data_IF_783267972735
#
_entry.id   IF_783267972735
#
_cell.length_a   1.000
_cell.length_b   1.000
_cell.length_c   1.000
_cell.angle_alpha   90.00
_cell.angle_beta   90.00
_cell.angle_gamma   90.00
#
_symmetry.space_group_name_H-M   'P 1'
#
loop_
_entity.id
_entity.type
_entity.pdbx_description
1 polymer ?
#
# COMPACT_ATOMS: atom_id res chain seq x y z
N UNK A 1 -18.30 -59.60 29.78
CA UNK A 1 -16.77 -59.01 29.59
C UNK A 1 -17.09 -58.77 28.29
N UNK A 2 -16.61 -57.66 27.70
CA UNK A 2 -17.09 -56.68 26.38
C UNK A 2 -15.24 -56.50 26.12
N UNK A 3 -15.19 -57.18 25.03
CA UNK A 3 -13.54 -56.96 23.73
C UNK A 3 -13.52 -55.91 23.08
N UNK A 4 -13.11 -54.97 23.30
CA UNK A 4 -12.74 -53.69 22.48
C UNK A 4 -11.46 -53.79 21.48
N UNK A 5 -11.79 -53.97 20.44
CA UNK A 5 -10.65 -54.14 18.94
C UNK A 5 -10.67 -52.57 18.95
N UNK A 6 -8.93 -52.51 18.88
CA UNK A 6 -8.51 -50.78 18.73
C UNK A 6 -8.60 -50.61 17.51
N UNK A 7 -9.14 -49.64 16.94
CA UNK A 7 -8.80 -49.02 15.19
C UNK A 7 -7.65 -48.57 15.22
N UNK A 8 -6.85 -48.92 14.31
CA UNK A 8 -5.33 -48.38 13.85
C UNK A 8 -5.61 -47.54 12.21
N UNK A 9 -5.89 -46.24 13.14
CA UNK A 9 -5.74 -45.27 12.16
C UNK A 9 -4.77 -45.04 11.61
N UNK A 10 -4.44 -45.13 10.11
CA UNK A 10 -3.60 -45.09 9.36
C UNK A 10 -3.24 -43.49 8.81
N UNK A 11 -2.00 -43.10 9.67
CA UNK A 11 -1.97 -41.49 9.31
C UNK A 11 -1.69 -41.82 7.70
N UNK A 12 -1.58 -41.32 6.88
CA UNK A 12 -1.43 -41.08 5.87
C UNK A 12 -0.81 -39.81 5.51
N UNK A 13 0.53 -39.97 5.61
CA UNK A 13 1.75 -38.66 5.29
C UNK A 13 1.53 -38.23 4.09
N UNK A 14 1.16 -37.26 4.07
CA UNK A 14 0.92 -36.16 2.45
C UNK A 14 2.34 -35.53 2.62
N UNK A 15 3.20 -36.23 1.60
CA UNK A 15 4.46 -34.57 1.48
C UNK A 15 4.57 -34.31 0.78
N UNK A 16 4.25 -32.92 0.91
CA UNK A 16 4.48 -31.74 0.28
C UNK A 16 5.98 -31.73 -0.54
N UNK A 17 5.54 -31.95 -1.49
CA UNK A 17 6.85 -31.99 -2.74
C UNK A 17 7.57 -30.35 -3.11
N UNK A 18 7.51 -29.46 -2.80
CA UNK A 18 7.79 -27.76 -3.47
C UNK A 18 7.69 -27.67 -4.83
N UNK A 19 6.98 -27.29 -5.65
CA UNK A 19 6.71 -27.38 -6.87
C UNK A 19 7.81 -26.18 -7.56
N UNK A 20 8.65 -26.41 -7.93
CA UNK A 20 9.77 -25.40 -8.82
C UNK A 20 9.10 -24.67 -9.73
N UNK A 21 7.92 -23.64 -9.49
CA UNK A 21 7.59 -22.83 -10.12
C UNK A 21 8.70 -21.57 -9.90
N UNK A 22 9.58 -21.80 -11.62
CA UNK A 22 10.87 -20.59 -11.27
C UNK A 22 10.52 -19.29 -10.69
N UNK A 23 10.81 -18.05 -10.12
CA UNK A 23 10.68 -16.90 -9.75
C UNK A 23 10.27 -16.57 -10.98
N UNK A 24 9.30 -15.52 -11.17
CA UNK A 24 9.40 -14.79 -12.83
C UNK A 24 9.68 -13.40 -11.98
N UNK A 25 11.19 -13.46 -12.31
CA UNK A 25 11.53 -11.50 -11.65
C UNK A 25 10.48 -10.89 -11.94
N UNK A 26 10.24 -10.01 -10.73
CA UNK A 26 10.16 -8.50 -10.94
C UNK A 26 10.43 -7.67 -12.33
N UNK A 27 9.76 -7.60 -13.34
CA UNK A 27 10.25 -5.99 -14.82
C UNK A 27 10.64 -5.27 -14.10
N UNK A 28 11.42 -5.17 -13.41
CA UNK A 28 11.81 -3.55 -12.87
C UNK A 28 12.68 -2.82 -13.89
N UNK A 29 12.96 -3.46 -15.11
CA UNK A 29 13.28 -2.44 -16.22
C UNK A 29 11.79 -1.62 -16.51
N UNK A 30 10.74 -2.11 -16.78
CA UNK A 30 9.41 -1.97 -17.39
C UNK A 30 8.18 -1.50 -16.21
N UNK A 31 8.69 -1.93 -15.16
CA UNK A 31 7.50 -0.82 -13.92
C UNK A 31 7.69 0.59 -14.54
N UNK A 32 6.83 1.16 -14.22
CA UNK A 32 6.93 2.52 -14.62
C UNK A 32 6.07 3.52 -13.57
N UNK A 33 5.33 2.81 -12.54
CA UNK A 33 4.63 3.45 -11.54
C UNK A 33 5.04 2.27 -10.07
N UNK A 34 4.95 3.09 -9.15
CA UNK A 34 5.09 2.96 -8.00
C UNK A 34 4.09 3.20 -7.36
N UNK A 35 3.07 2.65 -6.66
CA UNK A 35 1.79 2.82 -5.93
C UNK A 35 2.10 2.21 -4.49
N UNK A 36 2.28 3.18 -3.42
CA UNK A 36 3.10 2.97 -2.18
C UNK A 36 2.06 2.97 -0.72
N UNK A 37 1.69 2.29 0.03
CA UNK A 37 0.61 1.83 0.89
C UNK A 37 1.73 2.09 2.16
N UNK A 38 1.30 2.17 3.33
CA UNK A 38 1.76 2.43 5.12
C UNK A 38 1.42 3.09 5.63
N UNK A 39 2.29 3.49 6.78
CA UNK A 39 2.34 4.08 7.62
C UNK A 39 3.85 5.16 7.78
N UNK A 40 4.04 5.77 8.90
CA UNK A 40 5.18 6.58 8.89
C UNK A 40 6.36 6.41 8.05
N UNK A 41 7.02 4.83 7.82
CA UNK A 41 8.21 4.68 7.41
C UNK A 41 8.07 4.19 5.75
N UNK A 42 7.03 4.84 5.22
CA UNK A 42 6.81 4.94 4.01
C UNK A 42 6.14 6.14 3.47
N UNK A 43 5.50 6.84 4.54
CA UNK A 43 4.99 8.12 4.03
C UNK A 43 5.81 9.26 3.25
N UNK A 44 5.47 10.19 2.22
CA UNK A 44 6.31 11.29 1.40
C UNK A 44 5.25 12.28 2.16
N UNK A 45 5.61 13.71 2.47
CA UNK A 45 4.93 14.93 2.01
C UNK A 45 4.46 15.08 0.87
N UNK A 46 3.13 15.43 0.43
CA UNK A 46 2.61 15.91 -1.18
C UNK A 46 2.19 17.34 -0.07
N UNK A 47 2.12 18.41 -1.69
CA UNK A 47 1.59 19.27 -1.26
C UNK A 47 -0.24 19.36 -1.33
N UNK A 48 -0.89 18.26 -1.63
CA UNK A 48 -2.11 18.20 -1.25
C UNK A 48 -2.41 17.21 -0.20
N UNK A 49 -1.20 16.37 0.65
CA UNK A 49 -1.59 15.82 1.82
C UNK A 49 -1.78 16.54 2.86
N UNK A 50 -1.79 15.64 3.97
CA UNK A 50 -1.70 16.67 5.39
C UNK A 50 -0.25 16.57 5.93
N UNK A 51 0.34 17.64 6.37
CA UNK A 51 1.31 18.67 6.34
C UNK A 51 2.28 17.22 7.73
N UNK A 52 3.07 16.93 7.32
CA UNK A 52 3.86 15.62 8.18
C UNK A 52 3.35 14.28 8.23
N UNK A 53 2.28 13.89 7.79
CA UNK A 53 0.93 12.93 7.73
C UNK A 53 1.46 12.27 6.43
N UNK A 54 0.76 12.87 5.32
CA UNK A 54 0.55 12.12 4.05
C UNK A 54 0.68 12.83 2.87
N UNK A 55 1.46 12.08 1.54
CA UNK A 55 0.86 12.75 0.01
C UNK A 55 -0.07 13.54 -0.25
N UNK A 56 -1.29 13.00 -0.31
CA UNK A 56 -2.43 13.54 -0.69
C UNK A 56 -3.84 12.75 0.50
N UNK A 57 -4.07 14.30 0.75
CA UNK A 57 -5.35 14.14 1.65
C UNK A 57 -5.31 13.25 3.17
N UNK A 58 -6.40 13.13 3.45
CA UNK A 58 -6.72 13.00 4.96
C UNK A 58 -8.14 11.87 5.17
N UNK A 59 -8.84 11.70 6.15
CA UNK A 59 -9.50 10.93 6.73
C UNK A 59 -10.59 12.48 6.29
N UNK A 60 -10.48 13.38 6.94
CA UNK A 60 -11.60 14.33 7.30
C UNK A 60 -11.74 15.07 5.19
N UNK A 61 -10.41 14.47 4.68
CA UNK A 61 -10.65 15.49 3.26
C UNK A 61 -9.94 14.40 2.30
N UNK A 62 -10.48 13.04 2.48
CA UNK A 62 -10.42 11.76 1.82
C UNK A 62 -10.48 11.64 0.65
N UNK A 63 -11.47 12.05 -0.30
CA UNK A 63 -11.85 12.41 -2.09
C UNK A 63 -10.94 13.94 -2.37
N UNK A 64 -10.36 13.17 -3.58
CA UNK A 64 -9.98 14.02 -4.74
C UNK A 64 -10.24 13.83 -5.77
N UNK A 65 -10.00 15.28 -7.07
CA UNK A 65 -10.07 14.87 -8.21
C UNK A 65 -8.55 14.54 -8.84
N UNK A 66 -8.72 14.33 -9.83
CA UNK A 66 -7.56 13.94 -11.22
C UNK A 66 -6.67 14.95 -11.15
N UNK A 67 -7.45 16.30 -10.75
CA UNK A 67 -6.62 17.77 -11.47
C UNK A 67 -5.52 18.02 -9.88
N UNK A 68 -5.88 17.38 -8.56
CA UNK A 68 -5.75 17.25 -7.43
C UNK A 68 -4.56 16.62 -7.24
N UNK A 69 -4.91 15.53 -7.96
CA UNK A 69 -3.59 14.12 -7.94
C UNK A 69 -2.53 14.62 -8.72
N UNK A 70 -2.79 14.88 -10.21
CA UNK A 70 -1.71 15.33 -10.91
C UNK A 70 -0.96 16.28 -10.98
N UNK A 71 -1.66 17.76 -10.26
CA UNK A 71 -0.86 18.53 -9.70
C UNK A 71 -0.12 18.89 -8.47
N UNK A 72 -0.32 17.58 -7.64
CA UNK A 72 0.17 17.34 -6.87
C UNK A 72 1.76 17.19 -6.66
N UNK A 73 2.48 17.78 -6.09
CA UNK A 73 4.38 17.52 -5.92
C UNK A 73 4.72 16.76 -4.60
N UNK A 74 5.86 16.00 -4.51
CA UNK A 74 6.46 15.24 -3.59
C UNK A 74 7.30 16.88 -3.18
N UNK A 75 6.98 17.09 -1.50
CA UNK A 75 7.79 17.67 -0.74
C UNK A 75 9.13 17.62 -0.35
N UNK A 76 10.01 17.60 -0.88
CA UNK A 76 11.66 17.38 -0.28
C UNK A 76 12.49 17.74 0.58
N UNK A 77 12.44 18.17 2.13
CA UNK A 77 12.83 19.16 3.21
C UNK A 77 13.31 17.90 4.49
N UNK A 78 13.77 18.98 5.05
CA UNK A 78 14.23 18.21 6.48
C UNK A 78 12.90 17.52 7.16
N UNK A 79 11.48 17.61 7.05
CA UNK A 79 10.67 17.25 7.54
C UNK A 79 9.01 16.45 6.87
N UNK A 80 9.63 15.96 5.56
CA UNK A 80 8.92 15.63 4.26
C UNK A 80 8.67 14.02 4.71
N UNK A 81 9.63 13.55 5.15
CA UNK A 81 9.16 12.16 5.87
C UNK A 81 9.80 11.90 7.54
N UNK A 82 9.29 10.95 7.72
CA UNK A 82 9.91 10.42 9.00
C UNK A 82 11.30 9.89 9.03
N UNK A 83 12.00 10.22 8.22
CA UNK A 83 14.03 9.56 8.44
C UNK A 83 14.33 11.21 8.93
N UNK A 84 13.67 12.05 8.42
CA UNK A 84 14.17 13.92 7.80
C UNK A 84 15.26 14.00 6.64
N UNK A 85 14.82 13.51 5.75
CA UNK A 85 15.58 13.42 4.20
C UNK A 85 14.47 12.30 3.27
N UNK A 86 14.83 11.70 2.59
CA UNK A 86 14.53 11.14 1.38
C UNK A 86 14.43 9.86 1.97
N UNK A 87 12.75 8.94 2.18
CA UNK A 87 12.90 7.70 2.23
C UNK A 87 13.02 6.15 1.64
N UNK A 88 12.66 5.54 1.87
CA UNK A 88 13.79 4.37 1.06
C UNK A 88 12.48 4.06 -0.23
N UNK A 89 11.65 4.45 -0.69
CA UNK A 89 10.79 4.69 -1.89
C UNK A 89 11.00 5.65 -3.18
N UNK A 90 11.76 7.00 -2.67
CA UNK A 90 12.07 7.95 -2.99
C UNK A 90 13.61 7.13 -3.48
N UNK A 91 14.09 6.50 -2.46
CA UNK A 91 15.98 6.04 -3.19
C UNK A 91 15.74 4.81 -3.97
N UNK A 92 14.70 4.19 -3.96
CA UNK A 92 14.16 2.98 -5.42
C UNK A 92 14.02 3.37 -6.33
N UNK A 93 12.77 4.63 -6.66
CA UNK A 93 12.43 5.33 -7.69
C UNK A 93 13.41 6.04 -8.21
N UNK A 94 14.26 7.10 -7.48
CA UNK A 94 14.86 8.20 -8.16
C UNK A 94 14.17 9.09 -7.63
N UNK A 95 12.40 9.19 -8.01
CA UNK A 95 11.61 10.00 -7.41
C UNK A 95 11.96 10.80 -6.48
N UNK A 96 11.79 12.42 -5.82
CA UNK A 96 11.36 12.90 -4.87
C UNK A 96 13.29 13.38 -4.26
N UNK A 97 14.24 12.44 -4.17
CA UNK A 97 15.58 12.03 -3.41
C UNK A 97 16.24 14.21 -3.51
N UNK A 98 15.98 14.54 -4.28
CA UNK A 98 16.24 15.96 -3.80
C UNK A 98 15.64 17.05 -3.43
N UNK A 99 16.19 17.76 -2.79
CA UNK A 99 15.16 19.40 -1.76
C UNK A 99 14.57 19.87 -2.88
N UNK A 100 13.39 20.06 -2.57
CA UNK A 100 12.57 21.09 -3.25
C UNK A 100 11.31 20.13 -3.61
N UNK A 101 10.76 21.10 -4.42
CA UNK A 101 9.54 20.19 -4.99
C UNK A 101 9.86 19.24 -6.72
N UNK A 102 9.38 17.87 -6.37
CA UNK A 102 9.31 17.04 -7.49
C UNK A 102 8.09 16.85 -7.96
N UNK A 103 8.01 16.56 -9.37
CA UNK A 103 6.34 16.36 -10.19
C UNK A 103 6.75 14.78 -10.27
N UNK A 104 6.41 14.09 -9.75
CA UNK A 104 5.65 12.67 -10.01
C UNK A 104 5.77 12.27 -11.25
N UNK A 105 5.30 12.70 -12.02
CA UNK A 105 4.84 12.81 -13.86
C UNK A 105 6.19 12.74 -14.57
N UNK A 106 6.95 13.29 -14.12
CA UNK A 106 8.55 13.58 -14.45
C UNK A 106 9.95 12.85 -14.27
N UNK A 107 9.47 11.83 -13.10
CA UNK A 107 10.36 11.43 -13.06
C UNK A 107 10.01 9.73 -13.94
N UNK A 108 11.08 9.03 -14.26
CA UNK A 108 11.53 7.98 -14.86
C UNK A 108 10.82 6.74 -14.20
N UNK A 109 10.41 6.47 -13.27
CA UNK A 109 9.53 6.09 -12.35
C UNK A 109 8.75 6.77 -11.18
N UNK A 110 7.44 6.93 -11.72
CA UNK A 110 6.42 7.91 -10.99
C UNK A 110 6.29 7.07 -9.40
N UNK A 111 6.53 7.78 -8.29
CA UNK A 111 6.10 7.50 -7.33
C UNK A 111 4.67 8.26 -6.59
N UNK A 112 3.81 6.82 -6.51
CA UNK A 112 2.36 7.33 -5.95
C UNK A 112 2.07 7.14 -4.58
N UNK A 113 2.34 7.81 -3.59
CA UNK A 113 2.15 7.32 -2.25
C UNK A 113 1.30 7.49 -1.47
N UNK A 114 -0.07 6.51 -1.43
CA UNK A 114 -0.83 6.64 0.03
C UNK A 114 -1.30 6.28 1.25
N UNK A 115 0.55 5.93 1.44
CA UNK A 115 0.73 5.60 2.71
C UNK A 115 0.87 7.30 4.03
N UNK A 116 -0.18 6.89 4.80
CA UNK A 116 -0.28 7.99 5.90
C UNK A 116 0.47 7.33 7.38
N UNK A 117 1.21 8.36 7.89
CA UNK A 117 1.99 8.25 9.03
C UNK A 117 1.17 7.87 10.23
N UNK A 118 1.63 6.70 11.11
CA UNK A 118 0.69 6.89 11.98
C UNK A 118 -0.47 5.81 11.58
N UNK A 119 -0.60 4.96 10.46
CA UNK A 119 -1.51 4.16 10.16
C UNK A 119 -1.74 2.72 11.07
N UNK A 120 -2.35 2.61 11.35
CA UNK A 120 -3.01 1.01 11.67
C UNK A 120 -3.47 0.60 10.30
N UNK A 121 -3.99 -0.86 10.64
CA UNK A 121 -4.02 -1.58 9.51
C UNK A 121 -5.55 -1.42 9.34
N UNK A 122 -7.13 -1.60 10.20
CA UNK A 122 -8.23 -1.14 10.29
C UNK A 122 -8.42 -0.50 11.60
N UNK A 123 -9.79 0.51 11.20
CA UNK A 123 -10.48 1.38 12.87
C UNK A 123 -11.72 0.08 12.92
N UNK A 124 -12.08 -1.05 12.17
CA UNK A 124 -12.89 -2.16 12.41
C UNK A 124 -12.77 -2.37 13.85
N UNK A 125 -11.55 -3.04 14.57
CA UNK A 125 -11.28 -3.83 15.49
C UNK A 125 -10.84 -2.65 16.87
N UNK A 126 -11.10 -2.78 17.78
CA UNK A 126 -10.80 -1.81 19.15
C UNK A 126 -9.17 -1.70 19.20
N UNK A 127 -8.77 -2.85 18.66
CA UNK A 127 -7.18 -3.20 19.25
C UNK A 127 -6.78 -2.20 18.15
N UNK A 128 -6.80 -2.06 17.44
CA UNK A 128 -6.36 -0.71 16.38
C UNK A 128 -7.38 0.48 15.82
N UNK A 129 -7.44 1.36 16.79
CA UNK A 129 -8.14 2.50 16.87
C UNK A 129 -7.42 3.58 16.06
N UNK A 130 -8.07 4.22 15.21
CA UNK A 130 -7.35 5.48 14.61
C UNK A 130 -6.65 6.37 15.93
N UNK A 131 -5.35 6.33 15.50
CA UNK A 131 -4.30 7.36 16.54
C UNK A 131 -5.02 8.37 16.64
N UNK A 132 -5.24 9.09 14.95
CA UNK A 132 -5.94 10.38 15.09
C UNK A 132 -7.08 10.44 14.24
N UNK A 133 -8.30 11.37 14.78
CA UNK A 133 -9.35 11.13 13.77
C UNK A 133 -9.17 11.63 12.48
N UNK A 134 -8.03 11.93 11.89
CA UNK A 134 -7.78 12.22 10.24
C UNK A 134 -6.73 11.05 9.82
N UNK A 135 -6.57 10.10 10.62
CA UNK A 135 -5.86 9.13 10.25
C UNK A 135 -6.42 8.01 9.26
N UNK A 136 -5.39 8.11 7.99
CA UNK A 136 -6.17 6.89 7.02
C UNK A 136 -5.83 5.50 7.25
N UNK A 137 -6.33 4.22 8.00
CA UNK A 137 -5.87 3.14 7.95
C UNK A 137 -5.13 2.83 6.70
N UNK A 138 -4.76 1.44 6.87
CA UNK A 138 -4.49 0.65 5.70
C UNK A 138 -5.48 0.35 4.62
N UNK A 139 -6.79 -0.29 5.33
CA UNK A 139 -7.70 -0.40 4.33
C UNK A 139 -8.30 0.87 3.81
N UNK A 140 -8.37 1.63 4.40
CA UNK A 140 -8.66 3.01 3.65
C UNK A 140 -7.92 3.86 2.75
N UNK A 141 -6.45 3.37 2.37
CA UNK A 141 -5.60 3.83 1.47
C UNK A 141 -5.89 3.18 0.81
N UNK A 142 -5.89 1.61 0.33
CA UNK A 142 -6.19 1.13 -0.54
C UNK A 142 -8.11 1.82 -1.08
N UNK A 143 -8.51 1.82 -0.45
CA UNK A 143 -9.85 1.95 -0.77
C UNK A 143 -10.02 3.47 -1.42
N UNK A 144 -9.03 4.29 -0.75
CA UNK A 144 -8.88 6.06 -1.39
C UNK A 144 -8.44 6.00 -2.55
N UNK A 145 -7.19 5.08 -2.82
CA UNK A 145 -6.06 4.89 -4.15
C UNK A 145 -7.64 4.28 -5.27
N UNK A 146 -7.98 2.76 -4.83
CA UNK A 146 -8.96 2.65 -5.79
C UNK A 146 -10.39 3.56 -6.30
N UNK A 147 -10.72 4.25 -5.83
CA UNK A 147 -11.99 5.57 -6.08
C UNK A 147 -11.47 6.79 -6.48
N UNK A 148 -10.17 7.14 -6.09
CA UNK A 148 -9.76 8.49 -6.63
C UNK A 148 -8.37 8.13 -7.27
N UNK A 149 -7.39 7.08 -7.04
CA UNK A 149 -6.50 7.48 -7.65
C UNK A 149 -5.98 6.63 -8.86
N UNK A 150 -6.45 5.20 -8.39
CA UNK A 150 -6.84 3.98 -10.09
C UNK A 150 -7.37 4.82 -11.42
N UNK A 151 -8.24 5.09 -11.09
CA UNK A 151 -9.16 5.77 -12.42
C UNK A 151 -8.42 7.09 -13.46
N UNK A 152 -7.42 7.43 -12.42
CA UNK A 152 -6.35 8.63 -12.87
C UNK A 152 -5.48 7.75 -13.49
N UNK A 153 -4.43 7.33 -12.79
CA UNK A 153 -3.17 6.55 -13.02
C UNK A 153 -3.01 5.50 -13.85
N UNK A 154 -3.85 5.20 -14.43
CA UNK A 154 -4.08 4.27 -15.64
C UNK A 154 -3.97 2.54 -14.58
N UNK A 155 -5.08 1.85 -14.40
CA UNK A 155 -5.10 0.36 -14.09
C UNK A 155 -5.19 -0.32 -13.53
N UNK A 156 -6.47 -0.31 -12.76
CA UNK A 156 -7.17 -1.47 -12.27
C UNK A 156 -8.41 -1.69 -13.24
N UNK A 157 -8.28 -2.63 -14.39
CA UNK A 157 -9.53 -3.10 -14.79
C UNK A 157 -9.86 -4.30 -13.76
N UNK A 158 -10.37 -3.64 -13.05
CA UNK A 158 -11.66 -4.67 -11.88
C UNK A 158 -12.13 -5.51 -12.92
N UNK A 159 -12.02 -6.13 -13.58
CA UNK A 159 -12.99 -7.75 -14.61
C UNK A 159 -12.47 -9.27 -14.79
N UNK A 160 -12.49 -9.51 -14.04
CA UNK A 160 -12.26 -11.46 -14.41
C UNK A 160 -11.01 -12.46 -13.86
N UNK A 161 -10.47 -11.45 -12.81
CA UNK A 161 -9.93 -12.29 -11.74
C UNK A 161 -10.63 -12.64 -10.71
N UNK A 162 -11.41 -13.90 -10.61
CA UNK A 162 -11.86 -14.52 -9.77
C UNK A 162 -10.88 -14.41 -8.21
N UNK A 163 -11.62 -13.53 -7.58
CA UNK A 163 -11.34 -14.17 -6.30
C UNK A 163 -11.87 -15.55 -5.72
N UNK A 164 -11.13 -16.37 -6.51
CA UNK A 164 -12.05 -17.64 -6.36
C UNK A 164 -11.00 -18.35 -5.10
N UNK A 165 -11.55 -18.15 -3.73
CA UNK A 165 -11.26 -18.52 -2.65
C UNK A 165 -11.97 -17.41 -1.76
N UNK A 166 -13.45 -17.75 -1.67
CA UNK A 166 -13.35 -16.61 0.10
C UNK A 166 -12.79 -16.74 1.14
N UNK A 167 -11.96 -15.21 1.18
CA UNK A 167 -11.64 -15.01 2.42
C UNK A 167 -12.70 -14.64 3.00
N UNK A 168 -13.38 -15.16 4.06
CA UNK A 168 -14.40 -14.66 4.43
C UNK A 168 -13.53 -13.49 5.43
N UNK A 169 -13.98 -12.37 5.92
CA UNK A 169 -13.28 -11.67 6.53
C UNK A 169 -14.10 -10.81 8.21
N UNK A 170 -15.13 -12.13 8.91
CA UNK A 170 -15.35 -11.89 9.71
C UNK A 170 -14.74 -12.76 10.60
#
# INVERSE_FOLDING_TARGET
>A
MLLILPFLSTLTLVLATPHPYPPTPLPWHQTTHIIAFGDSYTYIQGLHGRQNYSFIGDQQNFSFNASTLLSNRIVQNQTATAEGGPNWLEFLTGCGVRRGLTDPRKCTRQLWDFAFADADISAEYAETPLHHEFTVSFVRQVEQFRLYGSPVLGGYRGEGGDFGGGVDWD
#
